data_IF_142654998975
#
_entry.id   IF_142654998975
#
_cell.length_a   1.000
_cell.length_b   1.000
_cell.length_c   1.000
_cell.angle_alpha   90.00
_cell.angle_beta   90.00
_cell.angle_gamma   90.00
#
_symmetry.space_group_name_H-M   'P 1'
#
loop_
_entity.id
_entity.type
_entity.pdbx_description
1 polymer ?
#
# COMPACT_ATOMS: atom_id res chain seq x y z
N UNK A 1 -1.25 -4.08 15.39
CA UNK A 1 -2.14 -4.46 14.45
C UNK A 1 -1.97 -5.55 14.46
N UNK A 2 -1.17 -5.69 12.93
CA UNK A 2 -1.54 -6.82 12.35
C UNK A 2 -0.37 -7.88 13.22
N UNK A 3 0.43 -7.57 14.27
CA UNK A 3 1.05 -8.46 15.18
C UNK A 3 0.11 -9.31 16.22
N UNK A 4 -1.33 -8.60 16.40
CA UNK A 4 -2.15 -9.39 17.29
C UNK A 4 -2.83 -9.89 16.41
N UNK A 5 -3.20 -10.34 15.21
CA UNK A 5 -3.85 -11.18 14.46
C UNK A 5 -3.09 -12.18 14.23
N UNK A 6 -1.88 -12.59 15.13
CA UNK A 6 -1.35 -13.42 14.00
C UNK A 6 -0.62 -13.37 12.36
N UNK A 7 -0.47 -12.17 11.70
CA UNK A 7 -0.12 -11.96 10.63
C UNK A 7 1.19 -11.86 10.45
N UNK A 8 2.00 -11.56 11.40
CA UNK A 8 3.23 -11.53 11.77
C UNK A 8 4.00 -13.12 12.22
N UNK A 9 3.23 -14.18 12.54
CA UNK A 9 3.88 -14.88 12.78
C UNK A 9 3.88 -16.13 11.31
N UNK A 10 4.97 -16.57 11.53
CA UNK A 10 5.26 -17.54 10.11
C UNK A 10 3.97 -18.72 10.22
N UNK A 11 3.53 -18.83 8.77
CA UNK A 11 2.22 -19.75 8.83
C UNK A 11 1.68 -19.81 7.90
N UNK A 12 2.31 -21.16 6.50
CA UNK A 12 1.90 -21.54 5.62
C UNK A 12 0.21 -21.71 5.60
N UNK A 13 -0.10 -22.21 6.57
CA UNK A 13 -2.01 -22.59 6.65
C UNK A 13 -2.57 -21.36 7.12
N UNK A 14 -2.19 -19.66 6.64
CA UNK A 14 -3.18 -18.78 7.34
C UNK A 14 -4.19 -18.45 6.20
N UNK A 15 -5.00 -18.25 6.51
CA UNK A 15 -6.24 -18.58 5.79
C UNK A 15 -6.89 -17.73 4.99
N UNK A 16 -6.16 -16.45 4.95
CA UNK A 16 -6.06 -15.24 4.19
C UNK A 16 -5.12 -14.63 3.17
N UNK A 17 -4.32 -15.64 2.81
CA UNK A 17 -3.32 -15.63 2.20
C UNK A 17 -4.28 -17.02 0.83
N UNK A 18 -3.79 -16.12 -0.42
CA UNK A 18 -4.41 -17.04 -1.15
C UNK A 18 -3.08 -17.80 -2.37
N UNK A 19 -3.77 -18.66 -2.82
CA UNK A 19 -2.75 -19.95 -3.27
C UNK A 19 -1.88 -19.46 -4.11
N UNK A 20 -1.81 -18.20 -4.56
CA UNK A 20 -0.90 -17.78 -5.82
C UNK A 20 0.10 -17.22 -4.77
N UNK A 21 -0.07 -16.17 -3.94
CA UNK A 21 0.91 -15.72 -2.36
C UNK A 21 1.34 -16.65 -1.99
N UNK A 22 0.79 -17.78 -1.75
CA UNK A 22 1.52 -19.22 -0.74
C UNK A 22 2.61 -19.71 -1.23
N UNK A 23 2.15 -19.82 -3.00
CA UNK A 23 2.94 -20.42 -3.52
C UNK A 23 4.65 -19.84 -3.52
N UNK A 24 4.23 -18.60 -3.84
CA UNK A 24 5.45 -17.43 -3.93
C UNK A 24 6.42 -17.26 -2.84
N UNK A 25 5.66 -17.36 -1.76
CA UNK A 25 6.00 -16.95 -0.16
C UNK A 25 6.63 -18.14 0.29
N UNK A 26 6.36 -19.61 -0.28
CA UNK A 26 7.13 -21.10 -0.02
C UNK A 26 8.60 -21.31 -0.68
N UNK A 27 8.39 -20.81 -2.20
CA UNK A 27 9.84 -20.97 -2.59
C UNK A 27 10.36 -19.14 -1.93
N UNK A 28 10.12 -18.67 -1.80
CA UNK A 28 11.22 -17.47 -0.92
C UNK A 28 11.40 -18.40 0.46
N UNK A 29 10.68 -18.81 1.55
CA UNK A 29 10.93 -19.45 2.78
C UNK A 29 12.00 -20.25 2.25
N UNK A 30 11.87 -21.50 1.26
CA UNK A 30 12.47 -22.61 0.98
C UNK A 30 14.07 -22.34 1.12
N UNK A 31 14.43 -21.36 -0.38
CA UNK A 31 15.54 -20.48 -0.89
C UNK A 31 16.28 -20.12 0.71
N UNK A 32 15.72 -19.74 1.06
CA UNK A 32 16.37 -19.16 2.71
C UNK A 32 16.57 -19.97 3.32
N UNK A 33 16.32 -21.60 3.87
CA UNK A 33 16.04 -22.54 4.51
C UNK A 33 15.24 -22.02 5.29
N UNK A 34 14.12 -21.42 5.41
CA UNK A 34 13.01 -21.47 6.46
C UNK A 34 11.74 -21.82 6.28
N UNK A 35 10.83 -22.31 7.72
CA UNK A 35 9.64 -22.77 7.60
C UNK A 35 8.82 -22.20 6.37
N UNK A 36 8.18 -21.49 7.03
CA UNK A 36 7.37 -20.21 6.25
C UNK A 36 7.96 -18.87 6.20
N UNK A 37 7.10 -17.78 5.64
CA UNK A 37 7.20 -16.60 6.04
C UNK A 37 5.72 -16.30 6.57
N UNK A 38 5.88 -14.97 7.59
CA UNK A 38 4.80 -14.61 7.68
C UNK A 38 3.81 -13.91 6.70
N UNK A 39 2.66 -14.15 6.82
CA UNK A 39 1.35 -13.00 5.95
C UNK A 39 1.71 -11.94 5.60
N UNK A 40 2.14 -11.05 6.73
CA UNK A 40 2.72 -9.48 6.06
C UNK A 40 4.04 -9.58 6.35
N UNK A 41 4.88 -8.92 5.75
CA UNK A 41 6.32 -8.47 6.03
C UNK A 41 6.10 -7.16 6.77
N UNK A 42 6.90 -7.70 8.27
CA UNK A 42 7.03 -6.16 8.98
C UNK A 42 8.53 -5.54 8.65
N UNK A 43 8.16 -4.00 8.37
CA UNK A 43 9.35 -3.33 7.64
C UNK A 43 9.51 -2.00 8.72
N UNK A 44 8.99 -2.01 9.94
CA UNK A 44 9.96 -1.35 11.09
C UNK A 44 8.61 -0.37 11.48
N UNK A 45 9.61 0.79 11.96
CA UNK A 45 8.46 2.16 12.42
C UNK A 45 8.18 2.35 11.27
N UNK A 46 7.72 3.68 11.98
CA UNK A 46 6.89 5.00 11.14
C UNK A 46 7.92 5.49 9.99
N UNK A 47 9.24 5.48 10.83
CA UNK A 47 10.17 6.34 9.96
C UNK A 47 11.16 5.50 8.70
N UNK A 48 10.61 3.86 8.95
CA UNK A 48 10.97 2.80 8.16
C UNK A 48 9.88 3.02 6.86
N UNK A 49 9.13 3.56 6.97
CA UNK A 49 8.62 3.80 5.48
C UNK A 49 9.31 4.36 4.20
N UNK A 50 10.86 5.30 4.97
CA UNK A 50 11.70 4.77 4.03
C UNK A 50 12.08 3.55 2.67
N UNK A 51 12.38 2.57 3.89
CA UNK A 51 12.66 0.98 3.48
C UNK A 51 11.60 0.62 2.63
N UNK A 52 10.45 1.10 2.36
CA UNK A 52 9.40 0.68 1.26
C UNK A 52 9.76 1.28 -0.15
N UNK A 53 10.21 2.51 0.22
CA UNK A 53 10.67 3.33 -1.01
C UNK A 53 12.15 2.49 -1.67
N UNK A 54 12.92 2.45 -0.76
CA UNK A 54 13.96 1.75 -1.85
C UNK A 54 13.77 0.69 -2.68
N UNK A 55 12.61 -0.36 -1.47
CA UNK A 55 11.85 -1.43 -2.30
C UNK A 55 11.06 -1.31 -3.38
N UNK A 56 10.39 -0.34 -3.90
CA UNK A 56 9.75 0.65 -4.85
C UNK A 56 10.62 0.93 -5.77
N UNK A 57 12.03 1.49 -5.48
CA UNK A 57 12.72 2.05 -6.37
C UNK A 57 13.42 1.05 -7.38
N UNK A 58 13.42 0.08 -5.99
CA UNK A 58 14.58 -1.13 -6.86
C UNK A 58 13.86 -2.33 -7.59
N UNK A 59 12.31 -2.20 -7.51
CA UNK A 59 11.25 -2.77 -8.42
C UNK A 59 10.90 -2.02 -9.73
N UNK A 60 11.05 -0.65 -9.58
CA UNK A 60 11.01 0.39 -10.57
C UNK A 60 11.84 0.68 -11.81
N UNK A 61 13.30 0.24 -11.18
CA UNK A 61 14.34 0.30 -12.23
C UNK A 61 14.47 -0.65 -12.93
N UNK A 62 14.03 -2.21 -12.16
CA UNK A 62 14.13 -3.36 -13.21
C UNK A 62 13.23 -3.82 -13.85
N UNK A 63 12.20 -2.65 -13.72
CA UNK A 63 10.92 -3.52 -14.90
C UNK A 63 11.04 -1.66 -15.76
N UNK A 64 12.39 -1.25 -15.14
CA UNK A 64 11.87 0.31 -16.59
C UNK A 64 10.76 1.32 -16.50
N UNK A 65 10.24 1.45 -15.47
CA UNK A 65 9.34 2.19 -14.81
C UNK A 65 9.23 3.32 -13.98
N UNK A 66 8.39 3.75 -13.95
CA UNK A 66 8.21 5.13 -12.79
C UNK A 66 7.50 4.11 -11.17
N UNK A 67 7.97 4.55 -10.37
CA UNK A 67 7.17 4.32 -9.27
C UNK A 67 5.96 4.66 -8.91
N UNK A 68 4.61 5.75 -9.88
CA UNK A 68 3.45 5.81 -10.43
C UNK A 68 3.28 5.12 -10.91
N UNK A 69 3.88 4.15 -11.52
CA UNK A 69 3.60 3.05 -12.82
C UNK A 69 2.92 1.63 -12.21
N UNK A 70 3.71 1.62 -10.98
CA UNK A 70 3.85 -0.10 -10.21
C UNK A 70 2.20 -0.27 -9.66
N UNK A 71 2.16 -1.13 -9.61
CA UNK A 71 0.44 -2.08 -9.53
C UNK A 71 1.03 -2.05 -7.83
N UNK A 72 1.07 -0.87 -6.95
CA UNK A 72 0.72 -0.59 -5.83
C UNK A 72 -0.36 0.35 -4.69
N UNK A 73 -0.27 0.36 -4.02
CA UNK A 73 -1.46 1.41 -2.93
C UNK A 73 -0.68 1.13 -1.29
N UNK A 74 -1.09 2.26 -0.99
CA UNK A 74 -0.69 2.82 0.20
C UNK A 74 -2.19 2.61 1.30
N UNK A 75 -2.12 2.56 2.31
CA UNK A 75 -3.28 2.06 2.77
C UNK A 75 -3.09 3.01 4.87
N UNK A 76 -3.64 3.63 5.07
CA UNK A 76 -3.78 4.26 6.53
C UNK A 76 -4.83 3.99 7.17
N UNK A 77 -5.34 3.40 7.70
CA UNK A 77 -6.94 2.61 7.91
C UNK A 77 -7.16 3.04 9.15
N UNK A 78 -5.94 3.23 10.01
CA UNK A 78 -6.53 3.94 11.16
C UNK A 78 -5.61 5.02 12.10
N UNK A 79 -5.71 6.03 10.55
CA UNK A 79 -4.28 6.97 11.41
C UNK A 79 -4.83 8.13 12.52
N UNK A 80 -4.19 8.22 13.29
CA UNK A 80 -4.64 8.75 14.70
C UNK A 80 -3.51 9.88 15.02
N UNK A 81 -1.86 9.62 14.58
CA UNK A 81 -0.75 10.34 14.64
C UNK A 81 -0.69 11.63 13.52
N UNK A 82 -0.72 12.95 14.17
CA UNK A 82 -0.45 14.48 12.83
C UNK A 82 0.77 13.45 11.92
N UNK A 83 2.09 12.60 12.27
CA UNK A 83 2.92 12.27 11.56
C UNK A 83 2.21 11.19 10.13
N UNK A 84 1.15 10.78 10.41
CA UNK A 84 0.63 9.96 9.16
C UNK A 84 0.40 10.75 8.24
N UNK A 85 -0.34 12.41 8.34
CA UNK A 85 -0.53 13.54 7.48
C UNK A 85 1.00 13.77 6.50
N UNK A 86 2.13 14.17 6.60
CA UNK A 86 2.95 13.81 5.66
C UNK A 86 3.30 12.75 4.95
N UNK A 87 3.40 11.48 5.75
CA UNK A 87 3.75 10.40 4.98
C UNK A 87 2.57 10.05 3.87
N UNK A 88 1.69 10.29 4.53
CA UNK A 88 0.45 10.32 3.16
C UNK A 88 0.73 11.09 1.80
N UNK A 89 0.86 12.42 2.77
CA UNK A 89 1.76 13.24 1.04
C UNK A 89 2.79 12.92 0.85
N UNK A 90 3.58 12.49 1.66
CA UNK A 90 4.59 11.60 0.59
C UNK A 90 4.41 10.34 -0.77
N UNK A 91 3.43 9.60 0.11
CA UNK A 91 3.39 8.41 -0.56
C UNK A 91 2.31 8.96 -1.75
N UNK A 92 1.46 9.73 -1.74
CA UNK A 92 1.16 10.37 -3.14
C UNK A 92 1.79 11.62 -3.79
N UNK A 93 2.64 11.87 -3.38
CA UNK A 93 4.02 12.89 -3.81
C UNK A 93 4.79 11.43 -5.36
N UNK A 94 4.64 10.51 -4.60
CA UNK A 94 5.35 9.07 -5.44
C UNK A 94 4.58 8.53 -5.84
N UNK A 95 3.49 9.09 -6.64
CA UNK A 95 2.21 8.87 -7.21
C UNK A 95 1.23 7.03 -6.85
N UNK A 96 1.54 7.26 -5.33
CA UNK A 96 0.77 6.34 -5.04
C UNK A 96 -0.31 6.07 -4.75
N UNK A 97 -1.54 6.07 -5.05
CA UNK A 97 -2.78 5.78 -4.49
C UNK A 97 -2.86 5.61 -3.18
N UNK A 98 -3.22 6.21 -2.18
CA UNK A 98 -3.10 6.52 -0.85
C UNK A 98 -4.74 6.63 -0.14
N UNK A 99 -4.71 5.41 0.87
CA UNK A 99 -6.03 5.20 1.34
C UNK A 99 -5.80 5.66 2.67
N UNK A 100 -7.37 6.14 3.26
CA UNK A 100 -7.06 6.56 4.64
C UNK A 100 -8.47 6.68 4.92
N UNK A 101 -8.42 5.79 6.68
CA UNK A 101 -9.60 5.44 7.18
C UNK A 101 -10.64 5.98 7.49
N UNK A 102 -9.90 7.35 7.54
CA UNK A 102 -10.86 8.24 8.32
C UNK A 102 -10.73 9.65 7.71
N UNK A 103 -11.69 11.06 7.77
CA UNK A 103 -11.32 12.13 7.25
C UNK A 103 -10.24 13.06 7.87
N UNK A 104 -9.71 13.27 7.10
CA UNK A 104 -8.51 14.84 7.65
C UNK A 104 -9.29 15.93 8.09
N UNK A 105 -8.98 16.63 9.09
CA UNK A 105 -9.34 17.91 9.44
C UNK A 105 -9.29 19.01 8.10
N UNK A 106 -9.63 19.27 6.68
CA UNK A 106 -9.79 19.73 5.53
C UNK A 106 -11.36 19.90 4.67
N UNK A 107 -11.81 19.16 5.50
CA UNK A 107 -13.24 18.74 5.08
C UNK A 107 -14.35 20.50 5.38
N UNK A 108 -13.88 21.11 5.60
CA UNK A 108 -14.41 22.41 5.41
C UNK A 108 -14.15 23.40 4.19
N UNK A 109 -13.20 22.70 3.91
CA UNK A 109 -12.78 23.50 2.16
C UNK A 109 -13.22 22.37 1.03
N UNK A 110 -14.35 22.84 0.17
CA UNK A 110 -14.09 21.71 -1.09
C UNK A 110 -13.08 21.78 -1.88
N UNK A 111 -12.61 22.84 -1.92
CA UNK A 111 -11.50 23.09 -2.94
C UNK A 111 -10.42 22.56 -2.29
N UNK A 112 -9.77 22.42 -1.43
CA UNK A 112 -8.72 21.45 -0.83
C UNK A 112 -9.11 19.80 -0.67
N UNK A 113 -10.31 19.67 -0.47
CA UNK A 113 -10.62 18.31 -0.53
C UNK A 113 -10.66 17.57 -2.05
N UNK A 114 -11.33 18.34 -3.15
CA UNK A 114 -11.12 18.08 -4.38
C UNK A 114 -9.65 18.14 -5.17
N UNK A 115 -9.02 19.11 -4.42
CA UNK A 115 -7.45 19.10 -4.99
C UNK A 115 -6.73 17.85 -4.17
N UNK A 116 -6.85 17.60 -2.94
CA UNK A 116 -6.14 16.41 -2.55
C UNK A 116 -7.03 15.00 -3.15
N UNK A 117 -8.23 14.75 -3.64
CA UNK A 117 -8.64 13.50 -4.05
C UNK A 117 -8.31 13.64 -5.14
N UNK A 118 -8.15 14.22 -6.39
CA UNK A 118 -8.87 14.54 -7.80
C UNK A 118 -7.88 14.87 -8.39
N UNK A 119 -7.54 16.56 -8.25
CA UNK A 119 -6.65 17.30 -8.70
C UNK A 119 -4.85 16.86 -8.50
N UNK A 120 -4.66 16.35 -7.68
CA UNK A 120 -3.14 15.62 -7.20
C UNK A 120 -3.05 14.57 -8.28
N UNK A 121 -3.58 13.87 -8.80
CA UNK A 121 -3.84 12.43 -9.25
C UNK A 121 -2.95 13.01 -11.11
N UNK A 122 -3.11 13.99 -11.32
CA UNK A 122 -2.91 15.12 -12.86
C UNK A 122 -1.56 15.41 -12.80
N UNK A 123 -0.96 15.48 -11.42
CA UNK A 123 0.18 16.12 -10.92
C UNK A 123 1.10 15.37 -10.46
N UNK A 124 0.68 13.73 -9.71
CA UNK A 124 1.96 13.43 -9.34
C UNK A 124 1.32 11.83 -9.64
N UNK A 125 0.67 11.58 -10.04
CA UNK A 125 -0.13 9.82 -10.57
C UNK A 125 -0.84 9.35 -9.44
N UNK A 126 -1.20 9.86 -7.98
CA UNK A 126 -1.48 9.35 -7.10
C UNK A 126 -2.56 10.29 -6.37
N UNK A 127 -3.41 9.97 -5.42
CA UNK A 127 -4.41 10.58 -4.60
C UNK A 127 -4.63 10.18 -3.46
N UNK A 128 -5.34 11.23 -2.59
CA UNK A 128 -5.94 10.44 -1.49
C UNK A 128 -7.36 9.78 -1.72
N UNK A 129 -7.87 8.78 -1.01
CA UNK A 129 -9.15 7.85 -0.97
C UNK A 129 -9.72 7.73 0.82
N UNK A 130 -10.62 8.64 0.55
CA UNK A 130 -11.30 8.30 1.80
C UNK A 130 -12.58 7.43 2.32
N UNK A 131 -12.37 6.66 2.82
CA UNK A 131 -13.04 5.61 3.17
C UNK A 131 -13.12 4.46 4.76
N UNK A 132 -14.13 4.71 5.35
CA UNK A 132 -13.88 4.19 6.71
C UNK A 132 -14.39 2.54 6.74
N UNK A 133 -15.36 2.43 5.31
CA UNK A 133 -15.59 0.60 5.61
C UNK A 133 -14.73 0.18 4.76
N UNK A 134 -13.71 -1.25 6.18
CA UNK A 134 -12.40 -1.82 5.31
C UNK A 134 -12.68 -2.16 4.19
N UNK A 135 -14.35 -3.03 3.80
CA UNK A 135 -14.36 -3.88 2.90
C UNK A 135 -14.35 -3.21 1.64
N UNK A 136 -14.81 -2.04 1.81
CA UNK A 136 -15.15 -0.89 0.12
C UNK A 136 -13.43 -0.73 0.27
N UNK A 137 -13.12 -0.07 1.01
CA UNK A 137 -11.37 0.31 1.00
C UNK A 137 -10.17 -0.79 0.42
N UNK A 138 -10.65 -1.94 0.81
CA UNK A 138 -9.87 -3.33 0.26
C UNK A 138 -10.20 -3.92 -1.24
N UNK A 139 -11.91 -3.26 -1.19
CA UNK A 139 -12.19 -3.44 -2.90
C UNK A 139 -11.20 -2.64 -3.63
N UNK A 140 -11.07 -1.26 -3.60
CA UNK A 140 -10.82 -0.37 -4.10
C UNK A 140 -9.67 -0.24 -4.37
N UNK A 141 -8.53 -0.57 -3.56
CA UNK A 141 -7.34 -1.04 -3.18
C UNK A 141 -7.04 -1.91 -4.53
N UNK A 142 -7.85 -2.98 -4.25
CA UNK A 142 -7.78 -4.77 -5.30
C UNK A 142 -8.10 -3.82 -6.89
N UNK A 143 -8.77 -2.69 -7.11
CA UNK A 143 -9.19 -2.00 -8.20
C UNK A 143 -8.18 -1.33 -9.06
N UNK A 144 -7.44 -0.63 -8.18
CA UNK A 144 -6.45 0.14 -8.01
C UNK A 144 -5.06 -0.41 -8.89
N UNK A 145 -4.87 -1.16 -8.12
CA UNK A 145 -3.38 -2.21 -8.25
C UNK A 145 -3.69 -3.32 -9.74
N UNK A 146 -5.28 -3.89 -10.04
CA UNK A 146 -5.67 -4.32 -11.12
C UNK A 146 -5.55 -3.31 -12.51
N UNK A 147 -6.09 -2.53 -12.34
CA UNK A 147 -5.88 -0.98 -13.32
C UNK A 147 -4.34 -0.75 -13.95
N UNK A 148 -3.60 -0.90 -12.64
CA UNK A 148 -2.17 -0.69 -12.94
C UNK A 148 -1.73 -1.81 -13.42
N UNK A 149 -1.92 -2.90 -13.62
CA UNK A 149 -1.22 -3.93 -14.03
C UNK A 149 -1.80 -3.63 -15.08
N UNK A 150 -2.95 -3.92 -15.77
CA UNK A 150 -3.73 -3.58 -17.53
C UNK A 150 -2.81 -2.41 -18.08
N UNK A 151 -2.66 -1.72 -17.48
CA UNK A 151 -1.91 -0.28 -17.79
C UNK A 151 -0.17 -0.81 -18.57
N UNK A 152 0.21 -1.43 -17.57
CA UNK A 152 1.41 -2.25 -18.06
C UNK A 152 1.54 -3.20 -18.61
N UNK A 153 0.19 -4.11 -19.02
CA UNK A 153 0.07 -5.15 -19.74
C UNK A 153 0.06 -6.24 -19.38
N UNK A 154 0.23 -6.36 -18.13
CA UNK A 154 0.38 -7.92 -16.84
C UNK A 154 -1.00 -7.98 -16.49
#
# INVERSE_FOLDING_TARGET
MASYHDLLKPDPTYPGVGETLAKVMDAVAKANGLEALPPCIFMGACVDNSRIEEVLNAIANHLNVRIDQLPIAASAPEYIAEKAVPIGFWTVSLGIFTHLGDQPNVAASERVVKWLTDDVEEIFGGKFYVEADPYKAAKKIIEVIEEKRRALGI
#
